data_IF_005771755391
#
_entry.id   IF_005771755391
#
_cell.length_a   1.000
_cell.length_b   1.000
_cell.length_c   1.000
_cell.angle_alpha   90.00
_cell.angle_beta   90.00
_cell.angle_gamma   90.00
#
_symmetry.space_group_name_H-M   'P 1'
#
loop_
_entity.id
_entity.type
_entity.pdbx_description
1 polymer ?
#
# COMPACT_ATOMS: atom_id res chain seq x y z
N UNK A 1 3.78 12.52 55.28
CA UNK A 1 3.13 11.27 54.08
C UNK A 1 1.89 11.76 54.04
N UNK A 2 1.46 12.15 52.89
CA UNK A 2 0.21 12.52 51.86
C UNK A 2 0.13 11.76 50.93
N UNK A 3 -0.68 10.98 51.00
CA UNK A 3 -1.18 9.99 49.66
C UNK A 3 -1.76 10.87 48.28
N UNK A 4 -1.28 11.06 47.55
CA UNK A 4 -1.37 11.08 46.69
C UNK A 4 -2.60 10.65 45.88
N UNK A 5 -3.87 10.54 45.92
CA UNK A 5 -5.00 10.22 44.69
C UNK A 5 -4.97 9.93 43.62
N UNK A 6 -4.03 9.23 42.80
CA UNK A 6 -4.24 9.67 41.44
C UNK A 6 -5.64 8.85 40.92
N UNK A 7 -6.69 9.65 40.12
CA UNK A 7 -7.32 9.37 39.80
C UNK A 7 -7.59 8.28 38.67
N UNK A 8 -7.59 7.43 38.06
CA UNK A 8 -7.61 6.68 37.07
C UNK A 8 -8.59 7.24 35.85
N UNK A 9 -8.25 7.65 34.86
CA UNK A 9 -9.08 8.30 33.84
C UNK A 9 -9.97 6.69 33.05
N UNK A 10 -10.81 6.74 32.92
CA UNK A 10 -11.41 5.31 32.58
C UNK A 10 -11.17 5.70 30.93
N UNK A 11 -11.06 4.91 30.12
CA UNK A 11 -10.94 4.78 28.40
C UNK A 11 -12.06 5.68 28.15
N UNK A 12 -11.50 6.83 26.86
CA UNK A 12 -12.80 7.75 26.30
C UNK A 12 -12.68 7.14 24.79
N UNK A 13 -13.80 7.30 24.34
CA UNK A 13 -13.88 6.39 23.44
C UNK A 13 -14.64 7.72 22.48
N UNK A 14 -13.97 7.71 21.37
CA UNK A 14 -14.52 9.01 20.00
C UNK A 14 -15.14 7.93 19.03
N UNK A 15 -16.39 8.40 19.06
CA UNK A 15 -17.82 7.81 18.16
C UNK A 15 -17.99 8.66 16.84
N UNK A 16 -17.50 10.07 16.40
CA UNK A 16 -17.75 10.54 15.66
C UNK A 16 -16.26 10.11 14.51
N UNK A 17 -16.86 9.56 13.23
CA UNK A 17 -16.21 9.46 12.35
C UNK A 17 -15.97 10.42 11.23
N UNK A 18 -15.39 11.80 11.54
CA UNK A 18 -15.20 13.15 10.15
C UNK A 18 -14.69 12.45 9.28
N UNK A 19 -14.48 11.54 8.76
CA UNK A 19 -13.98 10.96 7.63
C UNK A 19 -15.23 10.46 6.89
N UNK A 20 -15.74 10.48 7.41
CA UNK A 20 -16.82 9.33 6.84
C UNK A 20 -17.99 9.95 6.13
N UNK A 21 -18.39 10.42 5.26
CA UNK A 21 -19.39 11.43 4.70
C UNK A 21 -20.69 11.41 4.37
N UNK A 22 -20.98 10.06 4.66
CA UNK A 22 -22.15 9.14 3.92
C UNK A 22 -22.73 7.90 4.92
N UNK A 23 -24.16 8.05 5.17
CA UNK A 23 -24.63 7.15 6.51
C UNK A 23 -24.31 5.74 5.89
N UNK A 24 -25.09 5.80 4.43
CA UNK A 24 -24.89 4.21 3.92
C UNK A 24 -23.20 3.28 4.26
N UNK A 25 -22.31 4.36 3.65
CA UNK A 25 -20.76 3.67 4.03
C UNK A 25 -20.50 3.56 4.76
N UNK A 26 -21.04 4.66 6.11
CA UNK A 26 -20.56 4.63 7.30
C UNK A 26 -21.20 2.89 7.84
N UNK A 27 -21.96 2.53 7.55
CA UNK A 27 -22.86 1.75 7.98
C UNK A 27 -22.31 -0.07 7.65
N UNK A 28 -21.70 -0.09 6.20
CA UNK A 28 -21.01 -0.30 5.94
C UNK A 28 -19.49 -0.46 6.43
N UNK A 29 -18.78 0.41 6.61
CA UNK A 29 -17.75 0.33 7.64
C UNK A 29 -17.85 -0.25 8.83
N UNK A 30 -18.87 0.15 9.46
CA UNK A 30 -19.29 -0.17 10.94
C UNK A 30 -19.62 -1.30 11.19
N UNK A 31 -20.02 -2.38 9.77
CA UNK A 31 -20.40 -3.43 10.09
C UNK A 31 -18.45 -4.69 9.57
N UNK A 32 -18.28 -3.77 8.94
CA UNK A 32 -16.75 -4.78 8.68
C UNK A 32 -15.92 -4.71 9.65
N UNK A 33 -16.05 -3.69 10.34
CA UNK A 33 -14.94 -2.90 11.43
C UNK A 33 -15.08 -4.28 12.69
N UNK A 34 -16.88 -4.59 12.73
CA UNK A 34 -17.30 -5.67 13.83
C UNK A 34 -18.17 -6.84 13.64
N UNK A 35 -17.96 -7.07 12.29
CA UNK A 35 -19.05 -8.27 11.97
C UNK A 35 -18.62 -8.72 10.43
N UNK A 36 -18.41 -9.89 10.34
CA UNK A 36 -18.71 -10.05 9.01
C UNK A 36 -19.79 -9.42 7.82
N UNK A 37 -19.55 -8.90 6.86
CA UNK A 37 -20.37 -8.37 5.58
C UNK A 37 -22.14 -9.82 5.49
N UNK A 38 -23.07 -8.82 5.44
CA UNK A 38 -24.58 -9.91 5.07
C UNK A 38 -24.16 -10.29 3.89
N UNK A 39 -25.23 -10.87 3.43
CA UNK A 39 -25.21 -11.19 1.85
C UNK A 39 -25.42 -9.59 0.93
N UNK A 40 -26.28 -8.57 1.28
CA UNK A 40 -26.52 -7.87 0.60
C UNK A 40 -25.33 -7.23 0.64
N UNK A 41 -24.50 -6.93 1.30
CA UNK A 41 -23.36 -6.34 1.66
C UNK A 41 -22.29 -6.45 1.04
N UNK A 42 -22.20 -7.90 1.20
CA UNK A 42 -21.17 -8.99 -0.09
C UNK A 42 -21.59 -8.57 -1.18
N UNK A 43 -22.94 -8.19 -1.83
CA UNK A 43 -22.99 -8.58 -3.49
C UNK A 43 -22.81 -6.93 -3.43
N UNK A 44 -23.14 -6.04 -2.71
CA UNK A 44 -22.64 -4.28 -3.09
C UNK A 44 -20.90 -4.62 -3.14
N UNK A 45 -20.25 -5.50 -2.41
CA UNK A 45 -18.82 -5.27 -2.47
C UNK A 45 -18.44 -5.82 -3.79
N UNK A 46 -18.57 -6.60 -4.05
CA UNK A 46 -18.30 -7.83 -5.39
C UNK A 46 -19.64 -7.14 -6.51
N UNK A 47 -20.04 -6.14 -6.56
CA UNK A 47 -20.33 -5.01 -7.71
C UNK A 47 -19.13 -4.10 -7.88
N UNK A 48 -18.40 -3.71 -7.16
CA UNK A 48 -17.38 -2.87 -7.22
C UNK A 48 -15.81 -3.49 -7.48
N UNK A 49 -16.04 -4.31 -8.90
CA UNK A 49 -14.88 -4.84 -9.08
C UNK A 49 -13.89 -4.23 -10.28
N UNK A 50 -12.39 -3.88 -9.96
CA UNK A 50 -11.81 -3.33 -10.30
C UNK A 50 -11.37 -4.17 -11.90
N UNK A 51 -11.39 -5.43 -12.13
CA UNK A 51 -11.09 -6.25 -13.03
C UNK A 51 -12.08 -7.65 -13.35
N UNK A 52 -11.71 -8.34 -14.10
CA UNK A 52 -12.95 -9.49 -14.75
C UNK A 52 -11.51 -10.86 -14.03
N UNK A 53 -11.78 -11.53 -13.13
CA UNK A 53 -11.47 -12.83 -13.19
C UNK A 53 -11.30 -12.81 -11.64
N UNK A 54 -11.23 -13.92 -11.34
CA UNK A 54 -10.95 -14.77 -9.41
C UNK A 54 -9.73 -14.72 -9.10
N UNK A 55 -8.56 -13.83 -9.45
CA UNK A 55 -7.35 -14.00 -9.25
C UNK A 55 -6.21 -12.89 -9.37
N UNK A 56 -5.12 -12.85 -9.29
CA UNK A 56 -4.02 -11.63 -9.52
C UNK A 56 -4.55 -10.94 -10.67
N UNK A 57 -4.59 -9.82 -10.63
CA UNK A 57 -5.00 -8.86 -11.93
C UNK A 57 -3.62 -8.88 -12.81
N UNK A 58 -3.73 -8.84 -14.48
CA UNK A 58 -3.21 -8.86 -15.55
C UNK A 58 -2.74 -7.72 -15.57
N UNK A 59 -1.40 -7.64 -16.30
CA UNK A 59 -1.00 -6.38 -16.86
C UNK A 59 -2.12 -5.46 -17.50
N UNK A 60 -2.99 -5.90 -18.25
CA UNK A 60 -4.00 -5.17 -19.06
C UNK A 60 -5.09 -4.90 -18.08
N UNK A 61 -5.26 -5.51 -16.99
CA UNK A 61 -6.67 -5.24 -15.54
C UNK A 61 -5.97 -3.90 -15.33
N UNK A 62 -4.42 -3.91 -14.66
CA UNK A 62 -4.29 -2.90 -13.59
C UNK A 62 -3.69 -1.79 -14.32
N UNK A 63 -3.23 -2.06 -15.93
CA UNK A 63 -3.38 -0.44 -17.22
C UNK A 63 -4.88 -0.43 -17.23
N UNK A 64 -6.04 -0.74 -17.87
CA UNK A 64 -6.82 0.19 -17.65
C UNK A 64 -7.70 0.97 -16.44
N UNK A 65 -7.26 0.02 -15.16
CA UNK A 65 -7.29 0.34 -14.00
C UNK A 65 -6.46 2.10 -13.88
N UNK A 66 -5.71 1.84 -13.60
CA UNK A 66 -4.59 3.06 -13.32
C UNK A 66 -5.24 4.45 -14.74
N UNK A 67 -5.32 3.81 -16.04
CA UNK A 67 -5.90 4.74 -17.00
C UNK A 67 -6.97 5.47 -16.44
N UNK A 68 -7.81 4.24 -16.26
CA UNK A 68 -9.50 4.96 -15.52
C UNK A 68 -9.75 5.60 -14.23
N UNK A 69 -8.64 5.44 -13.47
CA UNK A 69 -8.11 5.55 -11.81
C UNK A 69 -7.10 5.90 -11.63
N UNK A 70 -6.46 7.43 -12.02
CA UNK A 70 -4.76 7.57 -11.93
C UNK A 70 -4.67 7.88 -11.01
N UNK A 71 -5.55 8.28 -10.12
CA UNK A 71 -5.62 8.91 -8.45
C UNK A 71 -5.44 7.45 -7.44
N UNK A 72 -5.78 6.39 -8.09
CA UNK A 72 -6.35 5.11 -7.22
C UNK A 72 -5.11 4.55 -6.27
N UNK A 73 -4.96 4.38 -5.09
CA UNK A 73 -4.06 3.66 -4.23
C UNK A 73 -4.39 2.38 -4.28
N UNK A 74 -3.41 1.02 -5.03
CA UNK A 74 -3.99 0.05 -5.16
C UNK A 74 -3.74 -0.60 -3.22
N UNK A 75 -4.30 -0.87 -2.34
CA UNK A 75 -4.14 -1.32 -1.55
C UNK A 75 -4.13 -3.24 -1.47
N UNK A 76 -3.44 -3.80 -1.18
CA UNK A 76 -3.23 -5.17 -0.83
C UNK A 76 -3.04 -5.84 0.94
N UNK A 77 -3.48 -7.58 1.29
CA UNK A 77 -3.21 -7.69 2.67
C UNK A 77 -2.08 -8.13 2.53
N UNK A 78 -0.65 -9.04 1.45
CA UNK A 78 0.29 -9.06 1.93
C UNK A 78 1.31 -8.56 0.92
N UNK A 79 2.80 -8.55 1.08
CA UNK A 79 3.65 -7.90 0.40
C UNK A 79 3.84 -8.48 -0.82
N UNK A 80 3.57 -10.02 -0.88
CA UNK A 80 3.31 -10.87 -2.11
C UNK A 80 2.58 -10.24 -3.27
N UNK A 81 0.64 -9.89 -2.73
CA UNK A 81 0.18 -8.92 -3.43
C UNK A 81 0.33 -8.06 -4.17
N UNK A 82 0.56 -7.12 -2.92
CA UNK A 82 1.47 -5.49 -3.70
C UNK A 82 2.58 -6.16 -4.89
N UNK A 83 3.74 -6.86 -4.56
CA UNK A 83 4.65 -7.03 -5.69
C UNK A 83 3.95 -7.67 -6.93
N UNK A 84 2.89 -8.45 -6.59
CA UNK A 84 1.81 -9.07 -8.02
C UNK A 84 1.50 -8.01 -8.39
N UNK A 85 0.93 -7.25 -8.22
CA UNK A 85 -0.05 -5.58 -8.59
C UNK A 85 1.35 -4.79 -9.11
N UNK A 86 1.97 -4.38 -8.35
CA UNK A 86 3.15 -4.09 -8.85
C UNK A 86 3.84 -4.03 -10.50
N UNK A 87 4.14 -5.74 -10.30
CA UNK A 87 4.76 -6.21 -11.78
C UNK A 87 3.58 -5.89 -12.44
N UNK A 88 2.41 -6.30 -12.32
CA UNK A 88 1.58 -6.38 -13.55
C UNK A 88 1.32 -5.08 -13.64
N UNK A 89 1.99 -4.05 -12.78
CA UNK A 89 1.30 -2.42 -13.55
C UNK A 89 2.76 -2.13 -14.37
N UNK A 90 3.96 -2.83 -14.30
CA UNK A 90 5.10 -2.38 -14.89
C UNK A 90 4.80 -2.45 -16.00
N UNK A 91 4.49 -4.42 -16.13
CA UNK A 91 4.69 -4.77 -17.74
C UNK A 91 3.49 -4.11 -18.18
N UNK A 92 2.56 -3.67 -17.87
CA UNK A 92 1.22 -3.28 -18.47
C UNK A 92 1.87 -1.91 -18.87
N UNK A 93 2.38 -0.68 -18.36
CA UNK A 93 2.70 0.30 -18.48
C UNK A 93 3.74 0.50 -19.36
N UNK A 94 4.96 -0.09 -19.06
CA UNK A 94 6.04 -0.26 -19.88
C UNK A 94 6.43 -1.44 -20.41
N UNK A 95 5.64 -1.71 -21.56
CA UNK A 95 5.62 -3.11 -22.33
C UNK A 95 6.96 -3.29 -23.53
N UNK A 96 7.31 -2.24 -23.69
CA UNK A 96 8.14 -1.90 -24.91
C UNK A 96 9.92 -1.20 -24.62
N UNK A 97 9.71 -0.82 -23.50
CA UNK A 97 11.23 -0.47 -22.94
C UNK A 97 11.81 -1.50 -22.09
N UNK A 98 13.05 -1.25 -22.28
CA UNK A 98 13.95 -2.41 -21.34
C UNK A 98 13.95 -1.28 -20.33
N UNK A 99 14.00 -1.92 -19.08
CA UNK A 99 14.34 -0.81 -18.08
C UNK A 99 15.71 -0.28 -18.07
N UNK A 100 16.09 1.22 -17.47
CA UNK A 100 17.19 1.86 -17.53
C UNK A 100 18.44 1.32 -17.17
N UNK A 101 17.61 0.48 -15.95
CA UNK A 101 19.07 -0.47 -14.66
C UNK A 101 18.01 -1.11 -13.65
N UNK A 102 18.81 -1.95 -13.61
CA UNK A 102 17.52 -2.60 -12.47
C UNK A 102 18.66 -2.53 -10.72
N UNK A 103 17.77 -2.07 -9.70
CA UNK A 103 18.73 -1.66 -8.45
C UNK A 103 18.20 -2.37 -7.40
N UNK A 104 18.70 -2.34 -6.42
CA UNK A 104 18.68 -2.61 -5.03
C UNK A 104 18.02 -2.09 -4.40
N UNK A 105 16.36 -2.71 -4.52
CA UNK A 105 15.44 -1.59 -3.76
C UNK A 105 15.29 -1.50 -1.85
N UNK A 106 14.01 -1.20 -1.80
CA UNK A 106 13.56 -1.17 -0.28
C UNK A 106 13.66 -2.64 0.49
N UNK A 107 14.55 -3.09 1.77
CA UNK A 107 14.32 -4.07 2.14
C UNK A 107 13.16 -4.97 2.49
N UNK A 108 12.65 -3.81 2.99
CA UNK A 108 10.88 -4.21 4.15
C UNK A 108 9.73 -4.54 2.69
N UNK A 109 10.17 -4.29 1.56
CA UNK A 109 9.18 -4.58 0.75
C UNK A 109 9.22 -5.54 -0.21
N UNK A 110 10.25 -6.31 0.21
CA UNK A 110 10.79 -7.48 -0.75
C UNK A 110 10.21 -8.90 -0.22
N UNK A 111 8.88 -9.62 -0.76
CA UNK A 111 8.39 -10.96 -0.15
C UNK A 111 9.05 -11.76 0.71
N UNK A 112 10.19 -12.05 0.20
CA UNK A 112 11.03 -13.50 0.35
C UNK A 112 11.67 -13.23 1.53
N UNK A 113 11.67 -11.74 2.30
CA UNK A 113 12.47 -11.88 3.80
C UNK A 113 11.05 -11.91 4.65
N UNK A 114 9.90 -12.30 4.55
CA UNK A 114 9.02 -12.89 5.55
C UNK A 114 8.73 -13.87 5.14
N UNK A 115 8.74 -15.12 6.12
CA UNK A 115 8.03 -16.25 6.15
C UNK A 115 6.91 -16.15 7.26
N UNK A 116 5.58 -16.69 6.60
CA UNK A 116 4.44 -16.55 7.78
C UNK A 116 4.06 -15.92 8.18
N UNK A 117 4.17 -14.35 7.35
CA UNK A 117 4.06 -12.99 7.89
C UNK A 117 5.12 -12.26 8.97
N UNK A 118 6.08 -13.56 9.38
CA UNK A 118 7.53 -12.96 10.03
C UNK A 118 8.21 -12.60 9.28
N UNK A 119 9.15 -11.56 9.78
CA UNK A 119 10.59 -11.02 9.14
C UNK A 119 11.44 -12.34 9.44
N UNK A 120 12.00 -12.35 8.46
CA UNK A 120 13.58 -13.26 8.70
C UNK A 120 14.74 -12.27 9.60
N UNK A 121 15.59 -13.19 10.05
CA UNK A 121 16.69 -12.18 10.49
C UNK A 121 17.31 -11.70 9.85
N UNK A 122 17.79 -10.62 10.69
CA UNK A 122 18.87 -9.44 10.09
C UNK A 122 19.83 -10.15 8.42
N UNK A 123 20.89 -11.01 9.04
CA UNK A 123 21.41 -11.62 7.72
C UNK A 123 20.82 -12.82 7.11
N UNK A 124 19.66 -12.50 6.65
CA UNK A 124 19.06 -13.26 5.76
C UNK A 124 17.93 -12.00 5.06
N UNK A 125 18.03 -10.94 5.35
CA UNK A 125 17.38 -9.54 4.54
C UNK A 125 18.03 -9.80 3.05
N UNK A 126 17.29 -9.13 2.34
CA UNK A 126 17.78 -8.94 0.67
C UNK A 126 17.29 -8.14 0.71
N UNK A 127 17.85 -6.81 -0.47
CA UNK A 127 16.70 -5.74 -0.84
C UNK A 127 16.12 -6.49 -1.84
N UNK A 128 14.66 -5.56 -2.41
CA UNK A 128 13.89 -5.89 -3.41
C UNK A 128 14.59 -5.42 -4.91
N UNK A 129 15.04 -6.24 -5.38
CA UNK A 129 15.05 -6.23 -6.97
C UNK A 129 13.62 -5.27 -7.83
N UNK A 130 14.46 -4.30 -8.40
CA UNK A 130 13.67 -3.54 -8.86
C UNK A 130 13.95 -2.88 -10.34
N UNK A 131 12.79 -3.09 -11.51
CA UNK A 131 13.24 -2.69 -12.41
C UNK A 131 13.00 -0.75 -12.36
N UNK A 132 14.24 0.16 -13.59
CA UNK A 132 13.88 1.52 -13.41
C UNK A 132 13.97 1.89 -14.55
N UNK A 133 12.00 2.17 -14.92
CA UNK A 133 11.53 3.09 -16.33
C UNK A 133 11.15 4.56 -16.00
N UNK A 134 11.77 5.32 -17.38
CA UNK A 134 11.43 6.73 -17.26
C UNK A 134 10.11 6.78 -16.98
N UNK A 135 9.42 7.94 -15.78
CA UNK A 135 8.11 7.86 -15.69
C UNK A 135 7.34 7.05 -15.03
N UNK A 136 7.98 5.76 -14.38
CA UNK A 136 7.32 5.04 -13.38
C UNK A 136 7.50 5.69 -11.81
N UNK A 137 5.78 5.21 -11.15
CA UNK A 137 5.80 6.03 -9.75
C UNK A 137 6.90 5.28 -8.69
N UNK A 138 7.14 5.94 -7.91
CA UNK A 138 8.18 5.04 -7.16
C UNK A 138 7.29 6.04 -5.76
N UNK A 139 7.49 5.39 -4.56
CA UNK A 139 7.27 5.65 -2.72
C UNK A 139 8.82 5.94 -2.50
N UNK A 140 9.31 6.99 -1.47
CA UNK A 140 10.33 6.89 -1.14
C UNK A 140 9.82 6.28 0.47
N UNK A 141 11.09 5.06 0.85
CA UNK A 141 10.84 4.38 1.59
C UNK A 141 11.51 4.91 3.14
N UNK A 142 11.94 5.75 3.02
CA UNK A 142 13.41 6.92 4.45
C UNK A 142 12.82 8.24 4.32
N UNK A 143 13.21 8.34 5.74
CA UNK A 143 13.19 10.03 6.16
C UNK A 143 14.76 10.52 6.22
N UNK A 144 14.97 11.36 4.88
CA UNK A 144 16.45 11.89 4.56
C UNK A 144 16.69 13.45 4.92
N UNK A 145 15.29 13.59 4.19
CA UNK A 145 15.41 15.35 4.02
C UNK A 145 14.13 15.98 4.01
N UNK A 146 13.62 16.47 4.65
CA UNK A 146 11.91 17.05 4.84
C UNK A 146 11.88 18.20 4.05
N UNK A 147 12.98 19.35 3.60
CA UNK A 147 12.56 20.50 3.48
C UNK A 147 12.80 20.44 1.71
N UNK A 148 12.71 18.98 1.18
CA UNK A 148 12.51 18.68 0.06
C UNK A 148 12.14 17.62 -0.48
N UNK A 149 11.42 17.05 1.12
CA UNK A 149 10.34 16.05 0.54
C UNK A 149 10.65 14.90 0.72
N UNK A 150 11.79 14.61 0.89
CA UNK A 150 12.73 13.28 1.12
C UNK A 150 12.10 12.53 2.39
N UNK A 151 10.88 12.10 2.43
CA UNK A 151 10.21 11.48 3.66
C UNK A 151 9.59 9.97 3.35
N UNK A 152 9.45 9.61 3.81
CA UNK A 152 8.74 8.14 3.95
C UNK A 152 7.01 8.05 3.41
N UNK A 153 7.33 7.45 2.09
CA UNK A 153 5.56 7.51 2.07
C UNK A 153 4.84 8.59 0.89
N UNK A 154 6.49 9.70 0.44
CA UNK A 154 6.85 10.65 -0.23
C UNK A 154 6.51 9.79 -1.77
N UNK A 155 5.61 10.53 -2.68
CA UNK A 155 5.33 9.63 -4.28
C UNK A 155 6.13 10.69 -4.89
N UNK A 156 7.00 9.94 -5.71
CA UNK A 156 7.81 10.49 -7.08
C UNK A 156 7.32 9.94 -8.25
N UNK A 157 7.88 10.37 -9.06
CA UNK A 157 7.92 9.97 -10.75
C UNK A 157 9.50 9.87 -11.06
N UNK A 158 10.15 8.74 -11.76
CA UNK A 158 11.48 8.87 -12.21
C UNK A 158 11.70 9.51 -12.94
N UNK A 159 12.44 10.04 -13.25
CA UNK A 159 12.92 11.06 -14.43
C UNK A 159 14.15 10.40 -14.79
N UNK A 160 14.98 9.50 -14.29
CA UNK A 160 16.26 8.78 -15.47
C UNK A 160 16.80 8.57 -14.23
N UNK A 161 17.31 7.50 -14.67
CA UNK A 161 19.04 7.06 -14.29
C UNK A 161 20.32 7.77 -14.88
N UNK A 162 21.09 8.09 -13.81
CA UNK A 162 22.79 8.59 -14.12
C UNK A 162 23.82 7.39 -13.85
N UNK A 163 23.80 6.71 -14.75
CA UNK A 163 25.27 5.37 -14.74
C UNK A 163 26.72 6.12 -13.91
N UNK A 164 26.31 7.34 -14.25
CA UNK A 164 27.94 7.79 -13.54
C UNK A 164 28.02 8.12 -12.06
N UNK A 165 27.11 8.55 -11.83
CA UNK A 165 26.92 8.70 -10.24
C UNK A 165 26.39 7.80 -9.63
N UNK A 166 25.86 6.59 -9.75
CA UNK A 166 24.87 5.92 -9.31
C UNK A 166 23.62 6.46 -8.90
N UNK A 167 22.69 6.95 -9.56
CA UNK A 167 22.00 8.13 -9.17
C UNK A 167 20.56 7.92 -10.09
N UNK A 168 19.61 7.33 -9.02
CA UNK A 168 18.10 7.72 -9.39
C UNK A 168 17.51 8.99 -9.68
N UNK A 169 17.15 9.73 -10.40
CA UNK A 169 16.94 11.13 -10.72
C UNK A 169 15.20 10.96 -10.32
N UNK A 170 14.32 11.51 -9.80
CA UNK A 170 13.24 11.71 -9.44
C UNK A 170 12.71 13.04 -9.17
N UNK A 171 10.97 13.33 -9.35
CA UNK A 171 10.60 14.53 -8.90
C UNK A 171 9.12 14.02 -7.97
N UNK A 172 9.31 14.98 -6.98
CA UNK A 172 7.97 14.13 -6.12
C UNK A 172 6.55 15.10 -6.71
N UNK A 173 5.15 14.41 -6.20
CA UNK A 173 4.33 15.37 -6.43
C UNK A 173 4.33 16.58 -6.07
N UNK A 174 4.91 17.58 -5.29
CA UNK A 174 4.79 18.65 -4.98
C UNK A 174 6.16 19.61 -5.80
N UNK A 175 6.77 18.78 -6.94
CA UNK A 175 7.46 19.45 -7.58
C UNK A 175 9.12 19.47 -7.31
N UNK A 176 9.47 18.86 -6.21
CA UNK A 176 10.84 18.98 -5.94
C UNK A 176 12.01 17.51 -6.89
N UNK A 177 12.78 18.55 -6.99
CA UNK A 177 13.32 17.29 -7.80
C UNK A 177 14.89 16.94 -7.59
N UNK A 178 15.25 16.12 -7.17
CA UNK A 178 16.66 15.66 -6.47
C UNK A 178 16.63 14.01 -7.39
N UNK A 179 18.41 13.45 -6.50
CA UNK A 179 18.74 12.39 -7.03
C UNK A 179 18.61 11.45 -5.58
N UNK A 180 18.57 10.54 -5.86
CA UNK A 180 18.22 9.11 -4.84
C UNK A 180 19.47 8.62 -5.14
N UNK A 181 20.49 8.27 -4.06
CA UNK A 181 21.50 7.51 -4.00
C UNK A 181 21.02 6.42 -3.07
N UNK A 182 22.14 5.51 -2.93
CA UNK A 182 22.08 3.88 -2.45
C UNK A 182 21.93 4.68 -0.53
N UNK A 183 21.51 4.03 0.24
CA UNK A 183 21.45 4.40 1.73
C UNK A 183 21.68 3.22 2.09
N UNK A 184 22.69 3.47 3.63
CA UNK A 184 23.31 2.46 4.55
C UNK A 184 22.35 2.42 5.54
N UNK A 185 21.83 1.29 5.35
CA UNK A 185 21.08 0.94 6.26
C UNK A 185 21.28 0.17 8.03
N UNK A 186 21.73 1.15 9.07
CA UNK A 186 22.60 0.47 10.20
C UNK A 186 21.47 -0.72 10.82
N UNK A 187 20.17 -0.05 11.18
CA UNK A 187 19.26 -0.55 11.82
C UNK A 187 18.70 -2.57 10.80
N UNK A 188 19.30 -2.21 9.62
CA UNK A 188 18.77 -3.29 8.86
C UNK A 188 20.26 -4.53 8.87
N UNK A 189 21.35 -4.32 9.56
CA UNK A 189 22.38 -5.07 9.47
C UNK A 189 23.56 -4.12 8.48
N UNK A 190 23.63 -3.29 8.05
CA UNK A 190 24.37 -2.05 7.17
C UNK A 190 24.19 -3.02 5.71
N UNK A 191 22.73 -3.44 5.73
CA UNK A 191 22.37 -3.71 4.15
C UNK A 191 22.43 -2.38 3.77
N UNK A 192 22.97 -2.12 2.30
CA UNK A 192 22.85 -0.92 1.16
C UNK A 192 21.63 -1.08 0.41
N UNK A 193 20.98 -0.64 -0.19
CA UNK A 193 19.87 -0.44 -0.77
C UNK A 193 19.31 0.86 -1.21
N UNK A 194 18.72 1.32 -2.36
CA UNK A 194 17.86 2.75 -2.93
C UNK A 194 16.56 2.95 -1.55
N UNK A 195 16.29 3.45 -1.32
CA UNK A 195 15.17 3.86 0.07
C UNK A 195 14.23 4.31 -0.99
N UNK A 196 13.66 3.00 -1.69
CA UNK A 196 12.21 3.47 -3.02
C UNK A 196 12.10 1.90 -3.27
N UNK A 197 10.51 2.41 -3.71
CA UNK A 197 9.78 0.99 -3.75
C UNK A 197 8.78 1.23 -5.65
N UNK A 198 8.13 0.32 -6.09
CA UNK A 198 7.44 0.82 -7.13
C UNK A 198 6.00 1.14 -6.32
N UNK A 199 5.39 2.21 -6.74
CA UNK A 199 4.36 3.44 -6.64
C UNK A 199 3.04 2.95 -6.72
N UNK A 200 2.85 1.38 -7.10
CA UNK A 200 1.22 1.24 -8.06
C UNK A 200 0.21 0.41 -6.75
N UNK A 201 1.03 -0.34 -5.89
CA UNK A 201 0.69 -1.28 -4.58
C UNK A 201 1.36 -0.93 -3.66
N UNK A 202 0.48 -0.91 -2.37
CA UNK A 202 1.18 -1.46 -0.86
C UNK A 202 0.45 -2.21 0.12
N UNK A 203 0.79 -2.79 1.15
CA UNK A 203 -0.38 -3.53 1.85
C UNK A 203 -0.82 -2.56 2.86
N UNK A 204 -1.96 -2.77 3.29
CA UNK A 204 -2.85 -2.17 4.10
C UNK A 204 -2.26 -1.39 5.36
N UNK A 205 -1.34 -2.29 5.99
CA UNK A 205 -0.85 -2.03 7.30
C UNK A 205 0.16 -0.62 6.92
N UNK A 206 0.92 -0.48 6.01
CA UNK A 206 1.83 0.62 5.71
C UNK A 206 0.70 2.10 5.27
N UNK A 207 -0.91 2.19 5.43
CA UNK A 207 -1.20 3.33 4.92
C UNK A 207 -2.52 3.53 6.13
N UNK A 208 -2.21 2.67 7.38
CA UNK A 208 -2.88 3.17 8.40
C UNK A 208 -2.99 4.91 8.81
N UNK A 209 -4.03 5.29 9.16
CA UNK A 209 -4.17 6.50 9.60
C UNK A 209 -4.43 7.84 8.09
N UNK A 210 -3.89 7.19 7.05
CA UNK A 210 -4.09 8.20 5.90
C UNK A 210 -5.69 8.08 5.44
N UNK A 211 -5.92 8.79 5.18
CA UNK A 211 -6.83 9.89 3.62
C UNK A 211 -6.46 9.30 2.58
N UNK A 212 -6.94 8.68 1.75
CA UNK A 212 -6.82 9.02 0.25
C UNK A 212 -7.98 9.06 -0.56
N UNK A 213 -7.95 9.55 -1.66
CA UNK A 213 -8.83 10.52 -3.24
C UNK A 213 -9.42 8.91 -3.49
N UNK A 214 -9.00 7.56 -3.91
CA UNK A 214 -9.35 6.40 -4.21
C UNK A 214 -8.97 5.45 -3.71
N UNK A 215 -9.51 3.89 -3.17
CA UNK A 215 -8.71 3.10 -3.20
C UNK A 215 -9.49 1.89 -3.82
N UNK A 216 -8.40 1.34 -4.57
CA UNK A 216 -8.67 -0.65 -4.70
C UNK A 216 -7.93 -1.33 -4.50
N UNK A 217 -8.92 -2.08 -3.68
CA UNK A 217 -8.42 -2.90 -2.16
C UNK A 217 -8.75 -4.42 -3.48
N UNK A 218 -7.01 -4.95 -3.21
CA UNK A 218 -7.34 -6.45 -3.30
C UNK A 218 -6.84 -7.12 -2.49
N UNK A 219 -8.07 -8.01 -1.74
CA UNK A 219 -7.70 -8.93 -1.02
C UNK A 219 -6.95 -10.58 -1.19
N UNK A 220 -5.84 -10.40 -1.44
CA UNK A 220 -4.83 -11.13 -1.92
C UNK A 220 -5.08 -12.81 -1.04
N UNK A 221 -5.16 -12.19 0.20
CA UNK A 221 -5.03 -13.54 1.18
C UNK A 221 -6.00 -13.09 2.24
N UNK A 222 -7.38 -14.09 2.12
CA UNK A 222 -8.02 -14.30 3.11
C UNK A 222 -8.36 -14.30 4.33
N UNK A 223 -9.39 -14.32 5.93
CA UNK A 223 -9.13 -14.34 6.90
C UNK A 223 -8.09 -13.49 7.89
N UNK A 224 -7.31 -12.08 7.36
CA UNK A 224 -6.57 -11.49 8.17
C UNK A 224 -8.22 -10.63 8.66
N UNK A 225 -7.80 -10.25 9.99
CA UNK A 225 -8.38 -9.62 11.10
C UNK A 225 -8.21 -8.35 10.38
N UNK A 226 -9.68 -7.36 10.72
CA UNK A 226 -9.62 -5.72 10.14
C UNK A 226 -9.20 -5.32 8.89
N UNK A 227 -8.62 -6.26 8.22
CA UNK A 227 -7.94 -6.31 7.27
C UNK A 227 -9.02 -5.29 5.81
N UNK A 228 -9.97 -5.33 5.47
CA UNK A 228 -11.07 -5.04 4.37
C UNK A 228 -11.51 -3.51 5.42
N UNK A 229 -11.97 -3.96 6.44
CA UNK A 229 -12.12 -2.37 6.85
C UNK A 229 -10.83 -1.02 7.04
N UNK A 230 -9.77 -2.11 7.41
CA UNK A 230 -8.34 -0.89 7.45
C UNK A 230 -8.67 -0.28 6.12
N UNK A 231 -8.42 -0.87 5.06
CA UNK A 231 -8.32 -0.32 3.73
C UNK A 231 -9.90 0.29 3.53
N UNK A 232 -10.66 0.31 3.60
CA UNK A 232 -12.03 0.87 3.17
C UNK A 232 -12.10 1.87 3.50
N UNK A 233 -11.52 2.17 5.02
CA UNK A 233 -12.12 3.57 5.45
C UNK A 233 -10.93 4.52 5.59
N UNK A 234 -10.13 4.45 3.99
CA UNK A 234 -9.18 5.52 3.71
C UNK A 234 -10.09 6.18 2.84
N UNK A 235 -11.00 5.95 2.38
CA UNK A 235 -11.83 6.74 1.63
C UNK A 235 -12.73 7.65 2.56
N UNK A 236 -13.10 8.72 2.10
CA UNK A 236 -14.32 9.36 2.39
C UNK A 236 -15.68 8.92 2.02
N UNK A 237 -15.95 8.32 0.90
CA UNK A 237 -17.66 8.18 0.52
C UNK A 237 -17.44 6.73 -0.47
N UNK A 238 -18.61 5.88 -0.28
CA UNK A 238 -18.52 4.56 -0.59
C UNK A 238 -18.68 4.60 -2.41
N UNK A 239 -18.54 5.66 -3.02
CA UNK A 239 -17.81 5.93 -4.63
C UNK A 239 -16.66 5.24 -4.40
N UNK A 240 -15.78 5.84 -3.80
CA UNK A 240 -14.43 6.36 -4.00
C UNK A 240 -13.71 4.91 -3.56
N UNK A 241 -14.03 3.63 -3.97
CA UNK A 241 -13.49 2.82 -3.64
C UNK A 241 -13.71 1.49 -5.00
N UNK A 242 -13.52 0.63 -5.12
CA UNK A 242 -13.16 -1.10 -5.71
C UNK A 242 -12.48 -1.90 -4.94
N UNK A 243 -13.37 -2.92 -5.18
CA UNK A 243 -12.88 -4.42 -4.25
C UNK A 243 -12.54 -5.55 -5.10
N UNK A 244 -11.26 -6.14 -5.58
CA UNK A 244 -11.23 -7.41 -5.80
C UNK A 244 -11.01 -8.78 -4.90
N UNK A 245 -10.82 -9.63 -4.53
CA UNK A 245 -9.85 -10.98 -4.13
C UNK A 245 -9.24 -11.94 -4.52
N UNK A 246 -8.57 -12.56 -4.43
CA UNK A 246 -7.89 -14.05 -4.89
C UNK A 246 -8.79 -15.16 -5.01
N UNK A 247 -9.82 -14.94 -5.93
CA UNK A 247 -11.11 -16.01 -5.55
C UNK A 247 -12.11 -15.26 -6.06
N UNK A 248 -13.51 -15.88 -5.56
CA UNK A 248 -14.78 -15.19 -5.26
C UNK A 248 -14.86 -14.34 -4.11
N UNK A 249 -15.49 -13.28 -4.24
CA UNK A 249 -15.38 -12.16 -2.56
C UNK A 249 -16.51 -12.97 -1.93
N UNK A 250 -15.78 -13.45 -0.77
CA UNK A 250 -16.96 -14.31 0.47
C UNK A 250 -16.71 -13.86 1.48
N UNK A 251 -17.46 -13.95 2.62
CA UNK A 251 -17.26 -13.00 3.78
C UNK A 251 -16.01 -13.64 4.53
N UNK A 252 -15.48 -14.28 4.42
CA UNK A 252 -13.95 -14.70 5.06
C UNK A 252 -13.07 -13.41 4.36
N UNK A 253 -13.32 -12.94 3.50
CA UNK A 253 -12.00 -11.86 3.08
C UNK A 253 -12.45 -10.74 4.34
N UNK A 254 -13.34 -10.58 5.15
CA UNK A 254 -13.68 -9.51 5.92
C UNK A 254 -13.85 -9.62 7.32
N UNK A 255 -12.99 -10.51 7.66
CA UNK A 255 -13.37 -10.64 9.35
C UNK A 255 -12.67 -9.94 9.87
N UNK A 256 -13.72 -9.40 11.24
CA UNK A 256 -13.93 -8.03 11.74
C UNK A 256 -12.27 -8.12 12.72
N UNK A 257 -11.86 -7.01 13.66
CA UNK A 257 -11.13 -6.96 14.28
C UNK A 257 -11.32 -7.72 15.63
N UNK A 258 -10.83 -8.35 16.45
CA UNK A 258 -11.14 -8.90 17.57
C UNK A 258 -10.73 -7.57 18.55
N UNK A 259 -11.58 -7.50 19.41
CA UNK A 259 -12.18 -6.73 20.13
C UNK A 259 -11.27 -7.16 21.92
#
# INVERSE_FOLDING_TARGET
>A
MVLAHGRAWGPTTLHEAFRCKGPAFWKLLTQLRTARPDKKNLKFLASKKPWTGGGPPSPDDVRRLLKSRPDTTVLTISRRGAQAVNNAALEGLFPRYPPKVWIDADVESNPDNYERGERKALEALVPSKMPVYVNMQVYLTRNVRKDIDFVNGMQCRVLGWDAQAAALRVETTTGHRFAVWPWTDTDLGNIVYYPVRPGYASTVGRFQGAELPHVTLYIDAPGVPAAAYTGLSRVSTGKDFLVAANGPLTAEHSVPARE
#
